data_IF_616236280775
#
_entry.id   IF_616236280775
#
_cell.length_a   1.000
_cell.length_b   1.000
_cell.length_c   1.000
_cell.angle_alpha   90.00
_cell.angle_beta   90.00
_cell.angle_gamma   90.00
#
_symmetry.space_group_name_H-M   'P 1'
#
loop_
_entity.id
_entity.type
_entity.pdbx_description
1 polymer ?
#
# COMPACT_ATOMS: atom_id res chain seq x y z
N UNK A 1 23.82 -17.64 -26.25
CA UNK A 1 23.81 -17.27 -27.73
C UNK A 1 23.57 -15.69 -28.05
N UNK A 2 23.24 -14.87 -27.63
CA UNK A 2 23.52 -13.43 -27.80
C UNK A 2 24.70 -12.77 -27.50
N UNK A 3 25.48 -13.33 -26.80
CA UNK A 3 26.65 -12.95 -26.58
C UNK A 3 27.72 -13.31 -27.77
N UNK A 4 27.71 -14.42 -28.19
CA UNK A 4 28.32 -15.12 -29.69
C UNK A 4 28.32 -14.03 -30.37
N UNK A 5 26.91 -14.02 -30.56
CA UNK A 5 26.12 -13.11 -31.82
C UNK A 5 26.49 -11.74 -31.79
N UNK A 6 26.60 -10.93 -30.79
CA UNK A 6 26.79 -9.44 -30.88
C UNK A 6 28.69 -9.58 -31.10
N UNK A 7 29.29 -11.10 -30.25
CA UNK A 7 31.04 -11.00 -30.79
C UNK A 7 31.23 -10.83 -31.87
N UNK A 8 30.56 -12.00 -32.75
CA UNK A 8 30.47 -12.06 -33.97
C UNK A 8 29.92 -10.64 -35.27
N UNK A 9 29.28 -10.04 -34.82
CA UNK A 9 28.74 -8.24 -35.55
C UNK A 9 29.72 -7.57 -35.42
N UNK A 10 30.41 -7.14 -33.94
CA UNK A 10 31.80 -6.38 -33.92
C UNK A 10 33.03 -7.28 -33.99
N UNK A 11 32.72 -8.19 -34.98
CA UNK A 11 34.28 -8.63 -35.32
C UNK A 11 35.92 -9.01 -34.12
N UNK A 12 35.46 -9.33 -33.35
CA UNK A 12 35.67 -9.56 -31.97
C UNK A 12 36.24 -8.49 -31.13
N UNK A 13 35.86 -7.57 -31.53
CA UNK A 13 35.41 -5.89 -30.40
C UNK A 13 34.64 -6.38 -29.58
N UNK A 14 35.47 -6.29 -28.33
CA UNK A 14 34.63 -6.40 -26.85
C UNK A 14 33.48 -4.97 -26.38
N UNK A 15 34.11 -4.19 -26.50
CA UNK A 15 33.29 -2.85 -26.24
C UNK A 15 32.16 -2.43 -27.27
N UNK A 16 32.03 -2.94 -28.67
CA UNK A 16 31.61 -3.03 -29.31
C UNK A 16 30.25 -3.80 -29.53
N UNK A 17 30.61 -5.26 -28.82
CA UNK A 17 29.81 -6.04 -28.70
C UNK A 17 29.26 -5.83 -27.18
N UNK A 18 29.71 -5.12 -26.54
CA UNK A 18 29.00 -4.62 -25.13
C UNK A 18 27.88 -3.89 -25.55
N UNK A 19 28.08 -2.52 -26.67
CA UNK A 19 26.96 -1.57 -26.94
C UNK A 19 25.84 -2.08 -27.95
N UNK A 20 26.11 -3.26 -28.64
CA UNK A 20 25.46 -4.18 -29.34
C UNK A 20 24.36 -4.78 -28.44
N UNK A 21 24.90 -5.00 -27.43
CA UNK A 21 23.99 -5.73 -26.38
C UNK A 21 23.01 -5.06 -25.32
N UNK A 22 23.61 -4.08 -24.94
CA UNK A 22 23.14 -2.71 -24.31
C UNK A 22 21.64 -2.17 -25.50
N UNK A 23 22.28 -2.01 -26.46
CA UNK A 23 21.13 -1.29 -27.70
C UNK A 23 20.02 -2.38 -27.86
N UNK A 24 20.24 -3.51 -27.75
CA UNK A 24 19.38 -5.09 -27.96
C UNK A 24 18.11 -4.72 -26.61
N UNK A 25 19.10 -4.85 -25.42
CA UNK A 25 18.49 -4.82 -24.44
C UNK A 25 17.84 -3.32 -23.99
N UNK A 26 18.01 -1.96 -24.72
CA UNK A 26 17.10 -1.33 -24.44
C UNK A 26 16.00 -1.27 -25.67
N UNK A 27 15.98 -2.14 -26.67
CA UNK A 27 15.06 -2.67 -27.88
C UNK A 27 13.69 -3.04 -27.13
N UNK A 28 14.28 -4.02 -26.72
CA UNK A 28 13.69 -5.36 -26.03
C UNK A 28 12.27 -4.44 -24.90
N UNK A 29 13.47 -3.78 -24.41
CA UNK A 29 12.50 -2.84 -23.18
C UNK A 29 11.57 -2.27 -23.19
N UNK A 30 12.01 -1.47 -24.68
CA UNK A 30 11.07 -0.01 -24.96
C UNK A 30 9.60 -1.40 -25.67
N UNK A 31 9.79 -2.60 -25.89
CA UNK A 31 9.25 -3.70 -26.38
C UNK A 31 8.27 -4.07 -25.81
N UNK A 32 8.39 -3.84 -24.13
CA UNK A 32 7.84 -4.66 -23.20
C UNK A 32 7.33 -3.66 -22.09
N UNK A 33 7.15 -2.36 -22.65
CA UNK A 33 6.73 -1.52 -22.00
C UNK A 33 5.51 -1.66 -21.18
N UNK A 34 4.63 -1.77 -22.16
CA UNK A 34 3.08 -2.11 -21.84
C UNK A 34 2.74 -3.32 -20.86
N UNK A 35 3.68 -4.00 -20.41
CA UNK A 35 3.04 -5.32 -19.59
C UNK A 35 3.62 -4.48 -18.47
N UNK A 36 2.72 -5.48 -17.46
CA UNK A 36 2.92 -5.59 -16.00
C UNK A 36 3.90 -5.93 -15.02
N UNK A 37 4.44 -5.36 -14.59
CA UNK A 37 5.10 -5.39 -13.50
C UNK A 37 4.77 -6.18 -11.68
N UNK A 38 3.62 -7.01 -11.63
CA UNK A 38 2.81 -7.37 -10.48
C UNK A 38 3.94 -7.93 -9.40
N UNK A 39 4.92 -8.40 -9.67
CA UNK A 39 5.86 -9.41 -8.94
C UNK A 39 7.38 -8.43 -9.01
N UNK A 40 7.93 -9.57 -7.57
CA UNK A 40 9.27 -8.27 -8.03
C UNK A 40 10.15 -8.87 -6.26
N UNK A 41 11.01 -8.19 -5.92
CA UNK A 41 11.73 -8.63 -4.96
C UNK A 41 12.14 -7.13 -4.11
N UNK A 42 11.50 -6.80 -3.04
CA UNK A 42 11.41 -5.75 -2.15
C UNK A 42 12.58 -6.12 -0.79
N UNK A 43 13.61 -4.74 -0.57
CA UNK A 43 14.55 -5.27 0.25
C UNK A 43 14.98 -4.31 1.11
N UNK A 44 15.29 -4.38 2.44
CA UNK A 44 15.54 -3.36 3.64
C UNK A 44 16.80 -3.68 3.73
N UNK A 45 17.70 -2.37 4.35
CA UNK A 45 19.03 -2.89 4.88
C UNK A 45 19.23 -1.61 5.68
N UNK A 46 20.47 -1.42 6.55
CA UNK A 46 20.91 -0.22 7.24
C UNK A 46 22.08 -0.82 7.64
N UNK A 47 22.82 0.64 7.44
CA UNK A 47 24.68 0.58 7.60
C UNK A 47 23.98 1.96 8.49
N UNK A 48 24.97 1.68 9.89
CA UNK A 48 25.17 3.06 10.63
C UNK A 48 23.96 3.76 10.52
N UNK A 49 23.84 5.17 10.35
CA UNK A 49 22.68 5.51 10.24
C UNK A 49 21.98 5.94 9.17
N UNK A 50 21.77 5.04 8.05
CA UNK A 50 21.40 5.14 6.60
C UNK A 50 20.81 3.95 6.58
N UNK A 51 19.58 3.53 6.58
CA UNK A 51 18.58 2.72 6.09
C UNK A 51 17.69 3.29 4.90
N UNK A 52 17.32 1.67 3.61
CA UNK A 52 17.00 2.26 2.85
C UNK A 52 15.92 1.05 2.40
N UNK A 53 15.04 1.19 2.15
CA UNK A 53 14.11 0.35 1.09
C UNK A 53 14.20 -0.01 -0.20
N UNK A 54 14.27 -1.16 -0.89
CA UNK A 54 14.39 -0.96 -2.52
C UNK A 54 13.61 -1.98 -2.83
N UNK A 55 12.98 -1.74 -4.08
CA UNK A 55 11.80 -2.52 -4.86
C UNK A 55 12.57 -2.69 -6.44
N UNK A 56 12.81 -3.64 -6.89
CA UNK A 56 12.77 -3.85 -8.55
C UNK A 56 12.03 -4.78 -8.95
N UNK A 57 11.25 -4.82 -9.55
CA UNK A 57 9.57 -4.98 -9.89
C UNK A 57 9.57 -6.03 -11.08
N UNK A 58 9.27 -7.30 -11.58
CA UNK A 58 9.48 -8.35 -12.68
C UNK A 58 8.15 -8.63 -12.87
N UNK A 59 7.63 -9.48 -13.66
CA UNK A 59 6.64 -10.09 -14.39
C UNK A 59 6.00 -11.37 -13.27
N UNK A 60 6.69 -11.96 -12.61
CA UNK A 60 6.20 -13.45 -12.48
C UNK A 60 7.15 -13.43 -10.85
N UNK A 61 6.60 -14.27 -9.98
CA UNK A 61 7.33 -14.70 -9.04
C UNK A 61 8.12 -15.62 -9.30
N UNK A 62 8.38 -16.56 -10.47
CA UNK A 62 9.11 -17.46 -10.45
C UNK A 62 11.03 -16.54 -10.81
N UNK A 63 10.58 -15.78 -11.37
CA UNK A 63 12.11 -14.77 -11.87
C UNK A 63 12.46 -14.21 -10.45
N UNK A 64 11.14 -13.50 -9.59
CA UNK A 64 11.22 -12.36 -8.49
C UNK A 64 11.90 -13.41 -7.23
N UNK A 65 11.69 -14.70 -7.17
CA UNK A 65 12.32 -15.70 -6.06
C UNK A 65 13.46 -16.12 -6.76
N UNK A 66 14.42 -15.76 -7.98
CA UNK A 66 15.52 -16.55 -8.49
C UNK A 66 16.71 -15.60 -7.82
N UNK A 67 17.79 -16.46 -7.30
CA UNK A 67 18.61 -16.48 -6.99
C UNK A 67 19.32 -15.21 -7.02
N UNK A 68 20.00 -14.70 -8.72
CA UNK A 68 20.32 -13.34 -9.68
C UNK A 68 19.33 -12.00 -9.60
N UNK A 69 18.14 -12.21 -9.34
CA UNK A 69 17.18 -11.39 -9.54
C UNK A 69 17.23 -10.67 -8.22
N UNK A 70 16.99 -11.84 -7.07
CA UNK A 70 17.39 -11.19 -5.49
C UNK A 70 18.73 -10.38 -5.17
N UNK A 71 19.95 -11.03 -5.88
CA UNK A 71 21.40 -10.81 -5.96
C UNK A 71 21.29 -9.16 -6.69
N UNK A 72 20.82 -9.26 -8.05
CA UNK A 72 20.74 -7.80 -8.25
C UNK A 72 19.85 -7.04 -7.52
N UNK A 73 18.77 -7.36 -6.76
CA UNK A 73 18.06 -6.26 -5.94
C UNK A 73 19.22 -5.63 -4.65
N UNK A 74 19.32 -6.68 -4.23
CA UNK A 74 20.90 -6.55 -3.24
C UNK A 74 22.07 -5.75 -3.44
N UNK A 75 22.18 -6.04 -4.58
CA UNK A 75 23.29 -5.03 -5.13
C UNK A 75 23.00 -3.89 -5.48
N UNK A 76 22.14 -3.25 -5.91
CA UNK A 76 21.45 -2.14 -6.09
C UNK A 76 21.39 -1.42 -4.43
N UNK A 77 20.51 -2.36 -3.72
CA UNK A 77 21.10 -1.67 -2.49
C UNK A 77 21.85 -1.35 -1.77
N UNK A 78 22.56 -2.08 -1.80
CA UNK A 78 24.27 -2.15 -1.28
C UNK A 78 24.90 -0.48 -2.05
N UNK A 79 24.95 -0.32 -3.36
CA UNK A 79 25.16 0.57 -3.98
C UNK A 79 24.58 2.21 -3.34
N UNK A 80 23.41 1.95 -3.43
CA UNK A 80 22.25 3.16 -2.76
C UNK A 80 22.55 3.37 -1.32
N UNK A 81 23.07 2.71 -0.87
CA UNK A 81 23.14 2.79 0.73
C UNK A 81 24.74 3.35 0.93
N UNK A 82 25.78 2.91 -0.25
CA UNK A 82 27.34 3.10 0.19
C UNK A 82 27.25 4.37 -0.23
N UNK A 83 26.33 5.16 -1.40
CA UNK A 83 26.21 6.82 -2.15
C UNK A 83 25.48 7.59 -0.70
N UNK A 84 24.67 7.19 -0.13
CA UNK A 84 23.90 7.64 0.35
C UNK A 84 22.26 8.28 -0.33
N UNK A 85 22.19 7.55 -1.22
CA UNK A 85 21.19 8.25 -2.16
C UNK A 85 19.88 8.75 -1.67
N UNK A 86 19.31 9.39 -1.64
CA UNK A 86 18.07 9.80 -1.02
C UNK A 86 16.71 10.02 -1.82
N UNK A 87 16.97 9.60 -3.64
CA UNK A 87 16.16 9.31 -4.50
C UNK A 87 16.37 8.19 -5.35
N UNK A 88 14.83 7.69 -6.47
CA UNK A 88 15.44 6.95 -7.08
C UNK A 88 15.95 7.30 -8.21
N UNK A 89 16.13 8.36 -8.98
CA UNK A 89 16.61 8.76 -9.64
C UNK A 89 17.90 8.74 -9.60
N UNK A 90 18.86 8.82 -8.27
CA UNK A 90 20.27 8.68 -8.22
C UNK A 90 20.32 7.67 -7.82
N UNK A 91 19.88 6.56 -7.47
CA UNK A 91 20.34 4.99 -7.85
C UNK A 91 20.41 4.49 -8.83
N UNK A 92 19.52 4.73 -9.62
CA UNK A 92 19.27 4.27 -11.47
C UNK A 92 20.69 4.41 -11.80
N UNK A 93 21.36 6.06 -11.48
CA UNK A 93 23.05 6.18 -12.32
C UNK A 93 24.10 5.48 -11.23
N UNK A 94 24.00 5.26 -10.40
CA UNK A 94 24.78 4.42 -9.32
C UNK A 94 25.26 2.94 -10.43
N UNK A 95 26.62 2.87 -9.85
CA UNK A 95 27.53 2.08 -10.38
C UNK A 95 27.14 0.51 -10.22
N UNK A 96 26.74 -0.41 -10.57
CA UNK A 96 26.58 -1.83 -9.99
C UNK A 96 27.47 -2.67 -11.03
N UNK A 97 27.98 -3.18 -10.35
CA UNK A 97 29.35 -3.68 -11.39
C UNK A 97 30.07 -3.20 -12.32
N UNK A 98 30.01 -3.42 -13.75
CA UNK A 98 29.96 -2.84 -14.91
C UNK A 98 29.64 -1.69 -15.49
N UNK A 99 28.34 -1.17 -14.90
CA UNK A 99 27.07 -0.90 -15.71
C UNK A 99 26.21 0.10 -14.40
N UNK A 100 25.54 0.82 -14.75
CA UNK A 100 24.74 1.94 -13.86
C UNK A 100 23.57 0.61 -13.42
N UNK A 101 22.60 1.46 -12.18
CA UNK A 101 21.89 0.45 -11.82
C UNK A 101 20.38 0.23 -12.95
N UNK A 102 20.29 1.11 -13.43
CA UNK A 102 19.45 1.17 -14.79
C UNK A 102 19.62 -0.06 -15.81
N UNK A 103 21.30 0.38 -16.11
CA UNK A 103 21.48 -0.35 -16.90
C UNK A 103 21.64 -2.09 -16.58
N UNK A 104 21.84 -2.16 -15.51
CA UNK A 104 21.78 -3.77 -14.97
C UNK A 104 20.72 -4.44 -15.00
N UNK A 105 19.58 -3.75 -14.40
CA UNK A 105 17.98 -3.82 -14.99
C UNK A 105 17.47 -4.32 -16.59
N UNK A 106 17.39 -3.18 -17.18
CA UNK A 106 17.81 -3.37 -18.49
C UNK A 106 18.26 -4.94 -19.24
N UNK A 107 19.76 -5.07 -18.89
CA UNK A 107 20.61 -5.74 -18.82
C UNK A 107 19.72 -7.82 -18.64
N UNK A 108 19.32 -7.75 -17.37
CA UNK A 108 18.44 -8.70 -16.02
C UNK A 108 17.47 -9.14 -17.09
N UNK A 109 16.27 -8.49 -17.30
CA UNK A 109 15.14 -8.26 -18.44
C UNK A 109 15.72 -8.70 -19.73
N UNK A 110 16.77 -8.37 -20.61
CA UNK A 110 17.14 -9.25 -21.64
C UNK A 110 17.19 -10.54 -21.48
N UNK A 111 17.72 -11.05 -19.94
CA UNK A 111 18.11 -12.55 -20.18
C UNK A 111 17.19 -13.23 -19.75
N UNK A 112 15.92 -13.03 -18.67
CA UNK A 112 14.92 -13.40 -18.78
C UNK A 112 13.45 -13.64 -19.40
N UNK A 113 13.81 -12.39 -20.37
CA UNK A 113 12.61 -11.98 -21.28
C UNK A 113 11.40 -11.20 -20.32
N UNK A 114 11.60 -11.06 -19.54
CA UNK A 114 10.49 -10.26 -18.59
C UNK A 114 10.87 -8.89 -18.25
N UNK A 115 9.83 -7.92 -18.34
CA UNK A 115 10.06 -6.50 -17.81
C UNK A 115 10.33 -6.36 -16.88
N UNK A 116 11.31 -5.53 -16.42
CA UNK A 116 11.82 -5.45 -15.22
C UNK A 116 11.83 -3.38 -14.74
N UNK A 117 11.52 -3.04 -13.90
CA UNK A 117 11.21 -1.73 -13.41
C UNK A 117 12.13 -1.43 -12.06
N UNK A 118 13.13 -0.92 -11.76
CA UNK A 118 13.89 -0.09 -10.37
C UNK A 118 12.29 0.57 -10.07
N UNK A 119 11.41 0.27 -9.50
CA UNK A 119 10.31 1.53 -8.89
C UNK A 119 10.18 1.57 -7.59
N UNK A 120 10.86 1.77 -6.91
CA UNK A 120 10.43 1.97 -5.14
C UNK A 120 12.11 2.20 -4.53
N UNK A 121 11.90 3.09 -3.84
CA UNK A 121 13.56 3.49 -2.73
C UNK A 121 12.81 5.02 -2.07
N UNK A 122 13.50 4.28 -0.59
CA UNK A 122 12.51 5.23 0.10
C UNK A 122 13.81 5.17 1.54
N UNK A 123 14.17 6.00 2.35
CA UNK A 123 15.05 6.35 2.97
C UNK A 123 14.57 6.94 4.32
N UNK A 124 15.40 6.08 5.57
CA UNK A 124 15.39 6.85 6.75
C UNK A 124 16.88 7.37 7.36
N UNK A 125 17.30 8.19 7.50
CA UNK A 125 18.39 8.91 7.81
C UNK A 125 18.51 9.05 9.57
N UNK A 126 19.77 8.63 10.19
CA UNK A 126 19.65 9.20 11.70
C UNK A 126 19.76 7.70 12.65
N UNK A 127 19.64 8.49 13.76
CA UNK A 127 19.90 6.91 14.86
C UNK A 127 19.08 6.16 14.92
N UNK A 128 19.16 5.06 15.79
CA UNK A 128 18.07 4.18 16.55
C UNK A 128 16.63 4.06 15.40
N UNK A 129 17.46 3.51 13.96
CA UNK A 129 16.62 2.87 13.25
C UNK A 129 16.60 1.27 12.79
N UNK A 130 14.98 0.85 12.83
CA UNK A 130 15.22 -0.77 12.94
C UNK A 130 14.14 -0.96 11.55
N UNK A 131 15.03 -2.14 10.76
CA UNK A 131 14.23 -2.35 10.06
C UNK A 131 13.95 -4.01 9.78
N UNK A 132 12.62 -3.70 9.21
CA UNK A 132 12.04 -5.43 9.21
C UNK A 132 11.39 -5.86 7.34
N UNK A 133 11.70 -7.34 7.20
CA UNK A 133 11.41 -7.62 5.63
C UNK A 133 10.46 -8.53 6.18
N UNK A 134 9.04 -8.28 6.28
CA UNK A 134 7.97 -9.36 6.40
C UNK A 134 8.09 -10.20 5.76
N UNK A 135 8.13 -11.43 7.61
CA UNK A 135 7.92 -13.03 6.94
C UNK A 135 9.23 -13.45 6.21
N UNK A 136 10.25 -12.29 6.13
CA UNK A 136 11.46 -12.93 5.47
C UNK A 136 10.45 -13.24 3.82
N UNK A 137 9.98 -12.61 3.36
CA UNK A 137 9.31 -12.90 1.86
C UNK A 137 9.84 -11.95 0.76
N UNK A 138 10.62 -11.16 1.08
CA UNK A 138 10.85 -9.91 0.39
C UNK A 138 9.82 -9.12 -0.56
N UNK A 139 8.49 -9.26 -0.04
CA UNK A 139 7.77 -8.58 -0.34
C UNK A 139 7.18 -7.58 0.11
N UNK A 140 7.34 -6.98 1.08
CA UNK A 140 6.56 -5.96 2.31
C UNK A 140 8.06 -5.88 3.36
N UNK A 141 8.78 -4.38 3.03
CA UNK A 141 9.70 -4.08 3.98
C UNK A 141 9.17 -2.61 4.64
N UNK A 142 9.56 -2.55 6.00
CA UNK A 142 9.61 -1.71 6.98
C UNK A 142 10.62 -0.66 7.31
N UNK A 143 10.51 0.34 7.75
CA UNK A 143 11.70 0.74 8.85
C UNK A 143 11.02 2.23 9.72
N UNK A 144 11.59 1.53 10.98
CA UNK A 144 11.15 2.45 11.60
C UNK A 144 12.51 3.27 12.81
N UNK A 145 11.93 4.76 13.07
CA UNK A 145 13.25 5.58 13.89
C UNK A 145 12.84 5.57 15.30
N UNK A 146 13.39 5.68 16.21
CA UNK A 146 12.30 6.11 17.34
C UNK A 146 13.83 7.12 17.83
N UNK A 147 13.44 8.11 19.26
CA UNK A 147 14.32 8.87 19.18
C UNK A 147 14.97 8.69 20.69
N UNK A 148 15.24 7.20 20.81
CA UNK A 148 16.00 6.64 21.88
C UNK A 148 16.22 5.51 21.46
N UNK A 149 17.54 4.95 21.69
CA UNK A 149 18.13 3.25 21.35
C UNK A 149 17.11 2.00 22.25
N UNK A 150 16.03 1.70 21.73
CA UNK A 150 15.43 0.50 21.73
C UNK A 150 15.23 -0.70 20.78
N UNK A 151 16.38 -1.71 20.89
CA UNK A 151 15.90 -2.15 19.53
C UNK A 151 14.68 -2.83 19.36
N UNK A 152 14.23 -3.62 20.62
CA UNK A 152 13.70 -4.66 20.50
C UNK A 152 12.04 -3.91 20.35
N UNK A 153 11.48 -2.75 20.48
CA UNK A 153 10.98 -1.80 20.57
C UNK A 153 10.37 -1.22 18.99
N UNK A 154 11.46 -0.68 18.43
CA UNK A 154 11.86 -0.34 17.08
C UNK A 154 11.35 -1.87 16.00
N UNK A 155 11.85 -2.84 16.59
CA UNK A 155 11.45 -4.05 15.89
C UNK A 155 9.93 -4.51 15.87
N UNK A 156 9.32 -4.05 17.33
CA UNK A 156 8.59 -4.54 17.01
C UNK A 156 7.23 -3.62 16.05
N UNK A 157 7.50 -2.38 16.42
CA UNK A 157 7.07 -1.36 15.79
C UNK A 157 6.98 -1.07 14.34
N UNK A 158 8.30 -1.87 13.57
CA UNK A 158 8.35 -2.10 12.30
C UNK A 158 7.36 -3.15 12.08
N UNK A 159 7.17 -4.47 12.89
CA UNK A 159 6.20 -5.15 12.48
C UNK A 159 4.74 -5.08 12.78
N UNK A 160 4.72 -4.14 13.62
CA UNK A 160 3.19 -3.18 13.51
C UNK A 160 2.93 -2.75 12.29
N UNK A 161 3.69 -1.47 12.02
CA UNK A 161 3.75 -1.02 10.33
C UNK A 161 3.31 -2.10 9.21
N UNK A 162 4.29 -3.01 9.37
CA UNK A 162 3.83 -4.00 8.09
C UNK A 162 2.57 -4.36 8.29
N UNK A 163 1.73 -5.25 9.38
CA UNK A 163 0.64 -5.25 9.76
C UNK A 163 -0.36 -5.04 9.79
N UNK A 164 -0.25 -3.89 10.14
CA UNK A 164 -1.62 -2.98 10.22
C UNK A 164 -1.74 -1.47 9.67
N UNK A 165 -0.47 -1.35 8.38
CA UNK A 165 -0.96 -0.57 6.82
C UNK A 165 -0.96 0.92 7.90
N UNK A 166 -0.26 1.53 8.77
CA UNK A 166 -0.96 2.83 9.19
C UNK A 166 -0.50 3.72 7.62
N UNK A 167 -1.58 5.27 7.54
CA UNK A 167 -1.30 6.03 6.70
C UNK A 167 -0.77 7.42 7.36
N UNK A 168 -0.37 7.48 8.10
CA UNK A 168 0.40 8.43 8.88
C UNK A 168 0.93 7.97 10.43
N UNK A 169 1.54 8.85 10.80
CA UNK A 169 2.90 8.58 12.36
C UNK A 169 1.69 9.03 13.09
N UNK A 170 0.82 10.36 13.50
CA UNK A 170 -0.22 10.74 14.08
C UNK A 170 -1.19 11.76 13.58
N UNK A 171 -2.15 12.14 13.86
CA UNK A 171 -3.30 12.76 13.58
C UNK A 171 -2.71 14.21 13.06
N UNK A 172 -1.47 14.55 13.55
CA UNK A 172 -0.82 15.91 13.27
C UNK A 172 -0.18 15.49 11.78
N UNK A 173 0.66 14.73 11.54
CA UNK A 173 0.90 14.09 10.21
C UNK A 173 -0.33 14.06 9.19
N UNK A 174 -1.37 14.02 9.30
CA UNK A 174 -2.85 13.72 8.38
C UNK A 174 -2.66 15.09 7.96
N UNK A 175 -2.63 15.70 6.43
CA UNK A 175 -3.56 17.10 5.99
C UNK A 175 -4.52 17.58 6.09
N UNK A 176 -4.87 18.80 6.08
CA UNK A 176 -6.14 19.55 6.22
C UNK A 176 -7.28 18.89 5.46
N UNK A 177 -6.64 18.96 4.15
CA UNK A 177 -7.17 18.27 3.05
C UNK A 177 -7.88 16.64 3.42
N UNK A 178 -6.88 15.76 3.67
CA UNK A 178 -7.12 14.61 4.01
C UNK A 178 -8.14 14.74 5.12
N UNK A 179 -7.93 15.29 6.18
CA UNK A 179 -9.35 15.62 7.43
C UNK A 179 -10.40 16.13 6.87
N UNK A 180 -10.45 16.85 5.82
CA UNK A 180 -11.53 17.63 5.18
C UNK A 180 -12.46 16.38 4.74
N UNK A 181 -11.42 15.79 3.48
CA UNK A 181 -12.28 14.55 2.11
C UNK A 181 -13.08 13.39 3.35
N UNK A 182 -12.09 13.06 4.45
CA UNK A 182 -12.39 12.12 5.16
C UNK A 182 -13.90 12.39 6.10
N UNK A 183 -14.00 14.13 6.46
CA UNK A 183 -15.13 14.43 7.25
C UNK A 183 -16.28 14.54 6.20
N UNK A 184 -16.10 14.96 5.15
CA UNK A 184 -16.89 14.65 3.86
C UNK A 184 -17.34 13.69 3.62
N UNK A 185 -16.75 12.59 3.80
CA UNK A 185 -16.88 11.22 3.19
C UNK A 185 -17.86 10.54 4.50
N UNK A 186 -17.35 11.00 5.83
CA UNK A 186 -17.88 10.45 6.90
C UNK A 186 -19.66 10.74 6.67
N UNK A 187 -19.87 12.38 6.64
CA UNK A 187 -20.99 13.08 6.72
C UNK A 187 -21.90 12.29 5.71
N UNK A 188 -21.54 12.42 4.28
CA UNK A 188 -22.34 11.62 3.04
C UNK A 188 -22.85 10.06 3.57
N UNK A 189 -21.78 9.50 4.21
CA UNK A 189 -22.19 7.93 4.61
C UNK A 189 -23.11 8.25 5.79
N UNK A 190 -22.81 8.80 6.69
CA UNK A 190 -23.77 9.08 7.92
C UNK A 190 -25.21 9.20 7.12
N UNK A 191 -25.63 10.34 6.27
CA UNK A 191 -26.81 10.58 5.94
C UNK A 191 -27.96 8.89 4.92
N UNK A 192 -26.53 8.60 4.23
CA UNK A 192 -27.29 7.03 3.31
C UNK A 192 -27.79 6.54 4.36
N UNK A 193 -26.99 6.19 5.57
CA UNK A 193 -27.15 5.35 6.17
C UNK A 193 -28.52 5.58 7.11
N UNK A 194 -28.55 6.91 7.97
CA UNK A 194 -30.17 7.35 8.40
C UNK A 194 -30.88 6.89 7.36
N UNK A 195 -30.81 7.61 6.10
CA UNK A 195 -32.25 7.31 4.97
C UNK A 195 -32.20 5.70 4.86
N UNK A 196 -31.15 4.82 4.92
CA UNK A 196 -31.44 3.46 4.56
C UNK A 196 -32.39 2.79 5.46
N UNK A 197 -31.95 3.31 6.97
CA UNK A 197 -32.34 2.40 8.16
C UNK A 197 -34.18 2.97 8.31
N UNK A 198 -34.09 4.35 8.03
CA UNK A 198 -35.71 4.58 8.05
C UNK A 198 -36.59 3.93 6.58
N UNK A 199 -36.03 3.91 5.73
CA UNK A 199 -36.30 3.46 4.32
C UNK A 199 -36.53 1.32 5.13
N UNK A 200 -36.03 0.93 5.40
CA UNK A 200 -35.47 -0.23 5.98
C UNK A 200 -36.66 -0.37 7.07
N UNK A 201 -36.81 0.02 7.82
CA UNK A 201 -37.95 0.14 8.97
C UNK A 201 -39.41 0.09 8.52
N UNK A 202 -39.77 1.19 7.23
CA UNK A 202 -41.26 1.43 6.52
C UNK A 202 -41.57 0.24 5.68
N UNK A 203 -40.16 -0.26 5.43
CA UNK A 203 -40.10 -2.11 4.67
C UNK A 203 -40.90 -2.79 5.23
N UNK A 204 -39.84 -3.03 6.44
CA UNK A 204 -40.72 -4.28 7.47
C UNK A 204 -42.16 -3.97 8.48
N UNK A 205 -42.20 -2.59 8.49
CA UNK A 205 -43.52 -2.37 8.45
C UNK A 205 -44.31 -2.79 7.74
N UNK A 206 -44.42 -2.63 6.48
CA UNK A 206 -44.99 -2.90 5.29
C UNK A 206 -45.47 -4.60 5.04
N UNK A 207 -44.07 -5.24 6.02
CA UNK A 207 -44.29 -6.83 5.73
C UNK A 207 -43.52 -6.89 4.55
N UNK A 208 -42.68 -5.86 4.04
CA UNK A 208 -41.74 -6.76 2.98
C UNK A 208 -40.24 -6.46 3.16
N UNK A 209 -39.61 -8.01 3.00
CA UNK A 209 -38.36 -7.97 3.29
C UNK A 209 -37.33 -7.19 2.84
N UNK A 210 -36.35 -5.95 3.57
CA UNK A 210 -35.44 -5.35 2.80
C UNK A 210 -34.59 -5.43 1.69
N UNK A 211 -33.97 -6.84 1.90
CA UNK A 211 -33.26 -7.82 1.40
C UNK A 211 -33.81 -8.18 0.02
N UNK A 212 -34.85 -8.13 0.03
CA UNK A 212 -35.68 -8.12 -1.20
C UNK A 212 -35.79 -7.36 -2.33
N UNK A 213 -35.58 -6.05 -1.87
CA UNK A 213 -35.93 -4.74 -2.77
C UNK A 213 -34.76 -3.92 -2.30
N UNK A 214 -33.45 -3.90 -2.02
CA UNK A 214 -32.61 -3.44 -1.92
C UNK A 214 -32.17 -2.86 -3.36
N UNK A 215 -32.55 -3.25 -4.25
CA UNK A 215 -31.70 -2.38 -5.52
C UNK A 215 -32.94 -3.05 -6.92
N UNK A 216 -33.21 -1.91 -7.72
CA UNK A 216 -34.10 -2.75 -8.77
C UNK A 216 -34.13 -3.59 -9.42
N UNK A 217 -32.82 -3.97 -9.55
CA UNK A 217 -32.98 -5.35 -10.02
C UNK A 217 -32.98 -6.58 -9.47
N UNK A 218 -32.91 -6.39 -7.83
CA UNK A 218 -33.60 -6.98 -6.89
C UNK A 218 -35.23 -7.32 -7.02
N UNK A 219 -35.40 -5.74 -6.77
CA UNK A 219 -37.09 -6.10 -6.94
C UNK A 219 -37.56 -6.65 -8.27
N UNK A 220 -37.09 -6.42 -9.31
CA UNK A 220 -37.43 -7.29 -10.68
C UNK A 220 -37.12 -8.76 -10.71
N UNK A 221 -35.83 -9.38 -10.11
CA UNK A 221 -35.86 -10.81 -9.97
C UNK A 221 -36.85 -11.47 -8.81
N UNK A 222 -36.74 -10.92 -8.01
CA UNK A 222 -37.59 -11.05 -6.95
C UNK A 222 -39.24 -11.39 -7.46
N UNK A 223 -39.66 -10.60 -8.29
CA UNK A 223 -41.02 -10.43 -8.76
C UNK A 223 -40.80 -11.09 -9.90
N UNK A 224 -40.44 -12.13 -10.22
CA UNK A 224 -40.34 -12.88 -11.32
C UNK A 224 -40.17 -14.52 -10.68
N UNK A 225 -39.71 -14.67 -9.60
CA UNK A 225 -39.18 -15.57 -9.10
C UNK A 225 -40.67 -16.09 -8.25
N UNK A 226 -41.61 -14.89 -8.20
CA UNK A 226 -42.31 -15.20 -7.11
C UNK A 226 -42.17 -15.20 -5.57
N UNK A 227 -40.97 -13.93 -4.79
CA UNK A 227 -41.13 -13.74 -3.68
C UNK A 227 -41.95 -12.41 -3.72
N UNK A 228 -41.95 -11.82 -4.53
CA UNK A 228 -42.93 -10.40 -4.54
C UNK A 228 -43.97 -10.56 -5.51
N UNK A 229 -44.65 -9.92 -4.84
CA UNK A 229 -46.42 -9.82 -5.46
C UNK A 229 -45.77 -8.55 -6.33
N UNK A 230 -46.56 -8.17 -7.46
CA UNK A 230 -46.69 -6.98 -8.28
C UNK A 230 -46.62 -5.67 -7.47
N UNK A 231 -47.75 -5.91 -6.40
CA UNK A 231 -48.30 -4.78 -5.41
C UNK A 231 -47.01 -4.70 -4.21
N UNK A 232 -46.48 -5.68 -4.23
CA UNK A 232 -45.55 -5.33 -3.07
C UNK A 232 -43.99 -4.61 -3.61
N UNK A 233 -43.65 -5.07 -5.01
CA UNK A 233 -43.13 -4.17 -5.50
C UNK A 233 -43.16 -2.65 -6.22
N UNK A 234 -44.32 -2.11 -6.58
CA UNK A 234 -44.65 -0.96 -6.17
C UNK A 234 -44.70 -0.36 -4.91
N UNK A 235 -45.43 -1.13 -4.37
CA UNK A 235 -45.02 -0.49 -2.45
C UNK A 235 -43.51 -0.61 -2.19
N UNK A 236 -42.91 -1.35 -2.55
CA UNK A 236 -41.69 -1.17 -2.18
C UNK A 236 -40.73 0.31 -2.73
N UNK A 237 -40.74 0.44 -4.06
CA UNK A 237 -40.49 1.55 -4.73
C UNK A 237 -40.88 2.77 -4.19
N UNK A 238 -42.54 2.95 -4.11
CA UNK A 238 -43.00 3.80 -3.54
C UNK A 238 -42.20 4.55 -2.03
N UNK A 239 -42.38 3.50 -1.23
CA UNK A 239 -41.49 3.69 0.23
C UNK A 239 -39.91 3.94 0.06
N UNK A 240 -39.49 3.74 -0.41
CA UNK A 240 -38.17 4.11 -1.00
C UNK A 240 -37.88 5.24 -1.36
N UNK A 241 -38.77 5.52 -2.36
CA UNK A 241 -38.73 7.26 -2.72
C UNK A 241 -39.27 8.13 -2.30
N UNK A 242 -40.74 8.22 -1.12
CA UNK A 242 -41.09 8.91 -0.47
C UNK A 242 -40.25 9.07 1.49
N UNK A 243 -40.43 7.62 1.68
CA UNK A 243 -39.83 7.59 2.71
C UNK A 243 -38.24 8.07 2.83
N UNK A 244 -37.63 7.96 1.87
CA UNK A 244 -36.30 8.47 1.60
C UNK A 244 -36.11 10.06 1.55
N UNK A 245 -36.84 10.58 0.57
CA UNK A 245 -36.72 11.73 0.02
C UNK A 245 -37.52 12.29 1.46
N UNK A 246 -38.22 12.32 2.49
CA UNK A 246 -38.75 12.66 3.90
C UNK A 246 -38.28 12.71 4.69
N UNK A 247 -37.20 11.85 5.28
CA UNK A 247 -35.83 11.26 5.68
C UNK A 247 -35.01 12.12 5.63
N UNK A 248 -34.51 12.21 4.29
CA UNK A 248 -33.73 12.95 3.77
C UNK A 248 -33.55 14.74 4.40
N UNK A 249 -34.75 14.79 4.03
CA UNK A 249 -35.49 16.20 4.24
C UNK A 249 -35.26 16.95 5.97
N UNK A 250 -34.92 15.83 6.82
CA UNK A 250 -35.73 15.75 7.91
C UNK A 250 -34.66 15.56 8.72
N UNK A 251 -33.16 15.39 8.22
CA UNK A 251 -32.03 15.07 8.86
C UNK A 251 -31.78 16.36 10.48
N UNK A 252 -31.55 15.37 11.17
CA UNK A 252 -31.04 16.78 11.83
C UNK A 252 -29.16 16.88 11.59
N UNK A 253 -28.76 18.17 11.21
CA UNK A 253 -27.16 18.36 11.22
C UNK A 253 -26.39 18.48 12.35
N UNK A 254 -26.56 18.16 13.22
CA UNK A 254 -26.24 18.44 14.45
C UNK A 254 -25.94 17.51 15.21
N UNK A 255 -26.80 16.21 14.84
CA UNK A 255 -26.44 14.88 15.03
C UNK A 255 -25.28 13.71 14.40
N UNK A 256 -25.82 14.60 12.85
CA UNK A 256 -25.37 13.76 11.74
C UNK A 256 -23.45 14.47 11.96
N UNK A 257 -22.97 15.35 11.91
CA UNK A 257 -21.60 16.25 12.87
C UNK A 257 -21.54 15.18 13.60
N UNK A 258 -21.99 14.96 14.64
CA UNK A 258 -21.64 14.17 16.09
C UNK A 258 -21.18 12.85 15.49
N UNK A 259 -22.14 11.96 14.68
CA UNK A 259 -21.75 10.71 13.94
C UNK A 259 -20.63 11.25 13.40
N UNK A 260 -20.44 11.36 12.30
CA UNK A 260 -19.00 11.78 11.58
C UNK A 260 -18.24 12.16 12.17
N UNK A 261 -18.12 13.12 13.22
CA UNK A 261 -16.87 13.49 13.98
C UNK A 261 -16.32 12.63 14.71
N UNK A 262 -17.22 11.39 14.80
CA UNK A 262 -17.01 10.13 16.01
C UNK A 262 -16.60 9.36 14.63
N UNK A 263 -16.80 9.09 13.34
CA UNK A 263 -16.21 7.89 12.47
C UNK A 263 -14.74 8.58 12.15
N UNK A 264 -14.88 10.23 12.28
CA UNK A 264 -13.19 10.50 11.49
C UNK A 264 -12.39 10.29 12.86
N UNK A 265 -12.94 10.39 14.39
CA UNK A 265 -11.83 9.88 15.51
C UNK A 265 -11.56 8.73 15.46
N UNK A 266 -12.62 7.83 15.06
CA UNK A 266 -12.50 6.27 14.68
C UNK A 266 -11.43 6.42 13.44
N UNK A 267 -11.13 6.16 12.28
CA UNK A 267 -10.40 6.69 11.52
C UNK A 267 -9.07 7.08 12.09
N UNK A 268 -8.36 8.33 12.41
CA UNK A 268 -7.28 8.30 12.93
C UNK A 268 -6.86 7.11 14.08
N UNK A 269 -7.62 6.83 15.38
CA UNK A 269 -7.48 5.39 15.89
C UNK A 269 -7.15 3.99 14.71
N UNK A 270 -7.83 3.97 13.99
CA UNK A 270 -7.41 2.96 13.04
C UNK A 270 -5.97 3.25 11.86
N UNK A 271 -5.95 4.62 11.76
CA UNK A 271 -4.99 4.64 10.69
C UNK A 271 -3.85 5.20 11.21
N UNK A 272 -3.58 5.85 12.36
CA UNK A 272 -2.91 6.37 12.23
C UNK A 272 -1.63 5.91 13.62
N UNK A 273 -0.16 5.39 13.27
CA UNK A 273 0.55 4.37 13.90
C UNK A 273 0.71 4.62 15.19
N UNK A 274 0.60 5.72 15.93
CA UNK A 274 0.85 5.71 17.41
C UNK A 274 -0.48 5.66 17.95
N UNK A 275 -1.79 5.80 17.87
CA UNK A 275 -3.18 5.47 17.65
C UNK A 275 -3.69 4.44 17.66
N UNK A 276 -3.12 3.07 16.60
CA UNK A 276 -3.03 1.75 16.07
C UNK A 276 -3.19 0.86 17.86
N UNK A 277 -4.08 -0.04 17.79
CA UNK A 277 -3.77 -1.10 19.02
C UNK A 277 -2.21 -1.54 18.27
N UNK A 278 -1.66 -1.71 19.34
CA UNK A 278 -0.56 -2.76 19.50
C UNK A 278 -0.87 -4.03 19.24
N UNK A 279 -0.51 -5.03 18.31
CA UNK A 279 -0.65 -6.27 18.19
C UNK A 279 0.17 -7.20 18.48
N UNK A 280 1.61 -6.64 19.17
CA UNK A 280 3.01 -7.29 19.64
C UNK A 280 3.22 -6.98 20.98
N UNK A 281 2.12 -6.43 21.25
CA UNK A 281 2.45 -6.51 23.47
C UNK A 281 2.47 -8.01 23.60
N UNK A 282 2.57 -7.77 24.90
CA UNK A 282 2.02 -8.85 26.31
C UNK A 282 0.68 -9.20 26.83
N UNK A 283 -0.20 -8.67 26.09
CA UNK A 283 -1.44 -9.18 25.92
C UNK A 283 -2.56 -8.41 26.87
N UNK A 284 -1.96 -7.24 27.31
CA UNK A 284 -2.53 -5.91 27.69
C UNK A 284 -2.98 -5.05 26.47
N UNK A 285 -4.16 -4.31 26.60
CA UNK A 285 -4.76 -4.07 25.34
C UNK A 285 -4.17 -2.76 25.30
N UNK A 286 -3.58 -2.16 24.81
CA UNK A 286 -2.81 -0.89 24.80
C UNK A 286 -2.81 0.10 23.06
N UNK A 287 -2.26 0.98 23.17
CA UNK A 287 -1.96 1.49 22.03
C UNK A 287 -0.45 1.73 21.76
N UNK A 288 -0.17 1.81 20.64
CA UNK A 288 0.96 1.95 19.61
C UNK A 288 2.46 3.09 21.07
N UNK A 289 1.23 3.77 21.00
CA UNK A 289 2.27 4.95 21.92
C UNK A 289 2.06 4.55 23.15
N UNK A 290 0.88 3.99 23.52
CA UNK A 290 1.43 3.43 25.55
C UNK A 290 2.13 2.26 25.56
N UNK A 291 2.07 1.43 24.82
CA UNK A 291 3.20 0.64 24.11
C UNK A 291 5.04 1.34 24.60
N UNK A 292 5.20 2.17 23.92
CA UNK A 292 6.52 2.89 23.92
C UNK A 292 6.52 3.61 25.43
N UNK A 293 5.59 4.24 25.55
CA UNK A 293 6.00 5.03 27.32
C UNK A 293 5.95 3.86 28.09
N UNK A 294 5.60 2.19 28.01
CA UNK A 294 5.61 1.46 29.12
C UNK A 294 7.24 0.74 28.57
N UNK A 295 7.88 1.22 27.59
CA UNK A 295 9.23 0.35 27.83
C UNK A 295 10.26 1.97 28.45
N UNK A 296 10.09 3.14 27.91
CA UNK A 296 10.50 4.25 28.45
C UNK A 296 10.12 5.34 28.57
N UNK A 297 9.52 6.03 29.37
CA UNK A 297 8.54 7.27 29.31
C UNK A 297 8.36 8.24 28.37
N UNK A 298 10.02 8.75 27.63
CA UNK A 298 9.66 9.86 26.63
C UNK A 298 10.03 9.16 25.26
N UNK A 299 10.34 7.48 25.19
CA UNK A 299 10.28 7.05 23.53
C UNK A 299 8.93 7.28 22.85
N UNK A 300 9.67 7.71 21.54
CA UNK A 300 8.65 8.21 20.73
C UNK A 300 9.23 7.49 19.26
N UNK A 301 7.97 7.50 18.36
CA UNK A 301 8.64 7.42 16.76
C UNK A 301 8.75 8.64 15.90
N UNK A 302 9.77 8.89 15.55
CA UNK A 302 10.62 10.07 14.73
C UNK A 302 9.82 9.44 13.17
N UNK A 303 9.84 8.72 12.80
CA UNK A 303 9.58 8.44 11.53
C UNK A 303 9.46 6.71 10.97
N UNK A 304 8.77 6.57 9.96
CA UNK A 304 8.51 5.39 9.76
C UNK A 304 8.68 5.20 8.34
N UNK A 305 8.86 4.07 7.62
CA UNK A 305 8.62 3.91 6.06
C UNK A 305 8.18 2.59 5.49
N UNK A 306 7.26 2.43 4.71
CA UNK A 306 6.65 1.39 4.82
C UNK A 306 6.53 1.11 2.38
N UNK A 307 7.06 -0.23 2.21
CA UNK A 307 6.96 -0.20 0.96
C UNK A 307 6.62 -1.63 0.66
N UNK A 308 5.30 -1.67 -0.13
CA UNK A 308 4.64 -2.93 -0.63
C UNK A 308 4.46 -3.42 -1.99
N UNK A 309 5.04 -4.79 -2.58
CA UNK A 309 4.41 -4.85 -3.99
C UNK A 309 3.15 -5.09 -4.51
N UNK A 310 1.82 -5.80 -3.42
CA UNK A 310 1.33 -5.86 -3.09
C UNK A 310 0.26 -4.17 -3.47
N UNK A 311 -0.92 -4.37 -4.18
CA UNK A 311 -2.10 -3.42 -4.55
C UNK A 311 -2.72 -4.06 -3.61
N UNK A 312 -2.95 -3.03 -2.26
CA UNK A 312 -3.71 -3.16 -1.21
C UNK A 312 -4.95 -1.95 -1.12
#
# INVERSE_FOLDING_TARGET
ADVKKALTEAEGDFDKAKELLRERGLAIAAKRSDRETSNGCVLVKKVNDFAAIIALKCETDFVANGADFIKLTSDILDAAIAAKAHTLDEVKTLKVGDADAQAAVTQRSGITGEKMELDGYCVLEGDNIEVYDHMNKHTLCTMVQLNENNEEAGHKVAMQVAAMRPVALDESSVSEETKKTELEVAVAKTKEELVEKAVNAALKKAGINPAHVDSEEHIETNTKQGWLTPEQAEEARNIKKTVGEEKAATLNPTMIQNIANGRLAKFFKENCLVDQEFQFGDGDKQTVAQYLASQSKDLKIVAYQRFTLAAE
#
